data_IF_836837228146
#
_entry.id   IF_836837228146
#
_cell.length_a   1.000
_cell.length_b   1.000
_cell.length_c   1.000
_cell.angle_alpha   90.00
_cell.angle_beta   90.00
_cell.angle_gamma   90.00
#
_symmetry.space_group_name_H-M   'P 1'
#
loop_
_entity.id
_entity.type
_entity.pdbx_description
1 polymer ?
#
# COMPACT_ATOMS: atom_id res chain seq x y z
N UNK A 1 11.79 -24.97 -41.61
CA UNK A 1 12.79 -24.54 -40.73
C UNK A 1 12.33 -23.30 -40.08
N UNK A 2 12.28 -21.90 -40.63
CA UNK A 2 12.49 -20.86 -40.31
C UNK A 2 10.96 -20.21 -40.36
N UNK A 3 9.95 -20.97 -40.71
CA UNK A 3 8.24 -20.68 -40.64
C UNK A 3 7.99 -21.41 -39.42
N UNK A 4 8.16 -22.31 -39.13
CA UNK A 4 8.24 -23.52 -37.99
C UNK A 4 8.82 -22.98 -36.87
N UNK A 5 10.17 -22.24 -36.71
CA UNK A 5 10.51 -21.68 -35.51
C UNK A 5 9.79 -20.24 -35.16
N UNK A 6 9.38 -19.64 -36.36
CA UNK A 6 8.80 -18.58 -35.51
C UNK A 6 7.30 -18.62 -35.54
N UNK A 7 6.32 -19.83 -35.76
CA UNK A 7 4.73 -20.48 -35.44
C UNK A 7 5.56 -20.74 -34.29
N UNK A 8 6.25 -21.88 -33.80
CA UNK A 8 6.92 -22.49 -32.47
C UNK A 8 6.70 -21.30 -31.41
N UNK A 9 7.79 -19.96 -31.73
CA UNK A 9 8.01 -19.18 -30.64
C UNK A 9 6.67 -18.16 -30.60
N UNK A 10 5.72 -18.24 -31.33
CA UNK A 10 4.48 -17.20 -31.32
C UNK A 10 3.44 -18.19 -30.31
N UNK A 11 3.34 -19.63 -30.42
CA UNK A 11 2.75 -20.54 -29.14
C UNK A 11 3.37 -20.78 -28.61
N UNK A 12 4.74 -20.55 -27.88
CA UNK A 12 5.06 -20.39 -26.53
C UNK A 12 5.08 -19.01 -25.87
N UNK A 13 4.79 -17.89 -26.98
CA UNK A 13 4.62 -16.18 -26.41
C UNK A 13 2.93 -16.25 -25.87
N UNK A 14 2.19 -16.93 -26.36
CA UNK A 14 0.57 -16.96 -26.47
C UNK A 14 0.77 -17.83 -25.28
N UNK A 15 1.28 -19.24 -25.04
CA UNK A 15 0.96 -19.98 -23.59
C UNK A 15 1.34 -18.97 -22.21
N UNK A 16 2.69 -18.13 -22.22
CA UNK A 16 3.21 -17.81 -21.68
C UNK A 16 1.97 -16.21 -21.16
N UNK A 17 1.94 -15.71 -21.99
CA UNK A 17 0.77 -14.80 -21.61
C UNK A 17 -0.56 -14.94 -21.19
N UNK A 18 -0.98 -16.10 -21.65
CA UNK A 18 -2.15 -17.28 -20.80
C UNK A 18 -1.71 -17.07 -19.46
N UNK A 19 -0.90 -17.97 -19.46
CA UNK A 19 -0.60 -18.42 -17.64
C UNK A 19 -0.16 -17.09 -17.18
N UNK A 20 0.66 -16.28 -17.30
CA UNK A 20 0.66 -15.12 -16.43
C UNK A 20 -0.84 -13.91 -16.48
N UNK A 21 -2.00 -14.10 -17.33
CA UNK A 21 -2.96 -13.79 -17.34
C UNK A 21 -3.80 -14.43 -16.01
N UNK A 22 -3.81 -15.78 -16.18
CA UNK A 22 -4.59 -16.93 -15.05
C UNK A 22 -4.14 -16.67 -14.00
N UNK A 23 -2.47 -16.15 -13.94
CA UNK A 23 -1.97 -16.28 -12.23
C UNK A 23 -2.55 -14.75 -11.56
N UNK A 24 -2.53 -13.91 -12.74
CA UNK A 24 -3.37 -12.58 -12.05
C UNK A 24 -4.71 -12.51 -11.46
N UNK A 25 -5.47 -13.08 -11.93
CA UNK A 25 -6.80 -13.30 -12.11
C UNK A 25 -7.33 -14.15 -10.76
N UNK A 26 -6.32 -15.61 -10.47
CA UNK A 26 -6.20 -16.54 -9.56
C UNK A 26 -5.77 -15.81 -8.18
N UNK A 27 -5.07 -14.58 -8.25
CA UNK A 27 -4.04 -13.83 -7.27
C UNK A 27 -5.42 -12.79 -6.78
N UNK A 28 -6.06 -12.16 -7.56
CA UNK A 28 -7.14 -11.28 -7.50
C UNK A 28 -8.43 -12.05 -6.50
N UNK A 29 -8.82 -13.16 -7.39
CA UNK A 29 -9.76 -13.99 -6.33
C UNK A 29 -9.28 -14.32 -4.87
N UNK A 30 -8.02 -15.04 -4.36
CA UNK A 30 -7.88 -14.64 -3.43
C UNK A 30 -8.16 -13.86 -2.31
N UNK A 31 -7.55 -12.52 -2.65
CA UNK A 31 -7.27 -11.47 -2.19
C UNK A 31 -8.88 -11.22 -1.86
N UNK A 32 -10.04 -11.18 -3.09
CA UNK A 32 -11.55 -11.01 -3.19
C UNK A 32 -12.05 -12.64 -2.23
N UNK A 33 -11.59 -13.48 -2.03
CA UNK A 33 -11.70 -14.39 -0.44
C UNK A 33 -11.26 -13.44 0.12
N UNK A 34 -10.16 -13.07 0.77
CA UNK A 34 -9.62 -12.82 2.17
C UNK A 34 -10.48 -11.75 2.42
N UNK A 35 -11.06 -10.64 1.59
CA UNK A 35 -11.41 -9.41 2.10
C UNK A 35 -13.04 -9.40 2.16
N UNK A 36 -13.92 -10.52 1.59
CA UNK A 36 -15.19 -10.89 1.88
C UNK A 36 -15.12 -12.10 3.51
N UNK A 37 -14.68 -12.72 3.56
CA UNK A 37 -13.73 -13.23 4.53
C UNK A 37 -14.14 -11.97 5.97
N UNK A 38 -13.29 -11.24 6.13
CA UNK A 38 -13.35 -10.25 6.87
C UNK A 38 -14.00 -9.16 7.24
N UNK A 39 -14.89 -9.31 5.90
CA UNK A 39 -15.87 -8.34 5.75
C UNK A 39 -15.66 -6.70 5.79
N UNK A 40 -14.35 -6.56 4.70
CA UNK A 40 -13.76 -5.52 4.55
C UNK A 40 -14.78 -4.76 3.11
N UNK A 41 -14.35 -3.54 2.94
CA UNK A 41 -15.35 -2.48 2.44
C UNK A 41 -14.86 -2.68 0.66
N UNK A 42 -15.18 -3.36 -0.73
CA UNK A 42 -14.29 -3.18 -1.82
C UNK A 42 -15.14 -3.30 -2.95
N UNK A 43 -14.43 -2.81 -3.73
CA UNK A 43 -14.73 -3.04 -5.30
C UNK A 43 -13.96 -3.67 -6.37
N UNK A 44 -14.03 -4.92 -6.98
CA UNK A 44 -13.46 -5.35 -8.04
C UNK A 44 -13.69 -4.77 -9.08
N UNK A 45 -12.78 -4.24 -10.11
CA UNK A 45 -13.26 -3.97 -11.53
C UNK A 45 -12.36 -5.19 -12.39
N UNK A 46 -12.57 -5.73 -13.29
CA UNK A 46 -12.08 -6.50 -14.68
C UNK A 46 -12.53 -5.62 -16.05
N UNK A 47 -13.05 -4.62 -16.00
CA UNK A 47 -13.41 -4.08 -17.27
C UNK A 47 -12.26 -3.68 -17.72
N UNK A 48 -10.91 -3.26 -16.93
CA UNK A 48 -10.00 -2.57 -17.59
C UNK A 48 -8.90 -3.18 -18.13
N UNK A 49 -7.95 -2.78 -18.92
CA UNK A 49 -6.63 -3.51 -19.22
C UNK A 49 -5.93 -4.38 -18.45
N UNK A 50 -5.74 -3.53 -16.94
CA UNK A 50 -5.35 -3.95 -15.90
C UNK A 50 -6.46 -3.88 -14.56
N UNK A 51 -6.72 -5.30 -14.20
CA UNK A 51 -7.72 -5.44 -13.04
C UNK A 51 -7.42 -5.24 -12.01
N UNK A 52 -8.16 -4.21 -11.41
CA UNK A 52 -7.97 -3.93 -10.06
C UNK A 52 -9.27 -3.89 -9.10
N UNK A 53 -8.64 -4.00 -7.77
CA UNK A 53 -9.59 -4.03 -6.44
C UNK A 53 -9.63 -2.51 -5.65
N UNK A 54 -10.66 -1.85 -5.60
CA UNK A 54 -10.61 -0.66 -4.36
C UNK A 54 -11.08 -0.86 -3.35
N UNK A 55 -10.64 -0.19 -2.31
CA UNK A 55 -10.45 -0.53 -0.84
C UNK A 55 -11.19 0.73 -0.37
N UNK A 56 -12.26 0.87 1.02
CA UNK A 56 -11.99 1.70 2.17
C UNK A 56 -11.55 1.22 3.69
N UNK A 57 -10.74 1.15 4.42
CA UNK A 57 -10.51 0.97 5.41
C UNK A 57 -11.58 2.73 6.17
N UNK A 58 -12.04 1.57 7.32
CA UNK A 58 -12.98 3.04 8.57
C UNK A 58 -11.34 2.70 9.86
N UNK A 59 -12.58 3.35 10.55
CA UNK A 59 -11.50 3.58 11.93
C UNK A 59 -10.35 3.33 11.85
N UNK A 60 -9.96 4.96 11.33
CA UNK A 60 -8.99 5.29 10.77
C UNK A 60 -8.85 6.75 12.00
N UNK A 61 -8.36 6.54 13.22
CA UNK A 61 -9.32 7.69 13.63
C UNK A 61 -8.07 8.72 14.19
N UNK A 62 -7.14 8.79 13.72
CA UNK A 62 -6.39 9.70 13.60
C UNK A 62 -6.24 10.87 11.79
N UNK A 63 -6.93 10.05 10.93
CA UNK A 63 -7.20 10.34 10.08
C UNK A 63 -8.64 11.86 9.50
N UNK A 64 -8.10 12.44 8.96
CA UNK A 64 -9.43 13.59 8.80
C UNK A 64 -10.49 13.29 8.40
N UNK A 65 -10.68 12.53 8.27
CA UNK A 65 -12.38 11.49 8.00
C UNK A 65 -12.31 10.44 8.49
N UNK A 66 -11.75 9.81 9.11
CA UNK A 66 -11.51 8.00 10.11
C UNK A 66 -11.56 7.53 8.79
N UNK A 67 -11.22 7.52 7.86
CA UNK A 67 -11.15 6.56 6.64
C UNK A 67 -9.54 6.73 5.89
N UNK A 68 -9.60 5.92 5.43
CA UNK A 68 -8.07 5.54 4.05
C UNK A 68 -8.56 5.12 2.86
N UNK A 69 -8.39 5.19 2.10
CA UNK A 69 -8.75 4.37 0.54
C UNK A 69 -7.58 3.70 0.27
N UNK A 70 -7.86 2.50 -0.75
CA UNK A 70 -6.93 1.92 -1.32
C UNK A 70 -7.13 1.50 -2.77
N UNK A 71 -6.09 0.99 -3.58
CA UNK A 71 -6.21 0.04 -4.82
C UNK A 71 -5.18 -0.88 -4.75
N UNK A 72 -5.70 -1.47 -5.82
CA UNK A 72 -4.63 -3.33 -5.62
C UNK A 72 -4.78 -2.96 -7.47
N UNK A 73 -3.41 -2.80 -8.35
CA UNK A 73 -3.80 -2.91 -9.59
C UNK A 73 -3.22 -4.47 -9.58
N UNK A 74 -4.04 -5.28 -10.59
CA UNK A 74 -2.87 -7.09 -10.71
C UNK A 74 -2.28 -6.67 -12.62
N UNK A 75 -1.14 -6.79 -12.42
CA UNK A 75 -0.18 -6.87 -13.44
C UNK A 75 -0.09 -8.26 -13.60
N UNK A 76 1.08 -8.65 -14.73
CA UNK A 76 1.52 -10.09 -15.40
C UNK A 76 2.26 -10.63 -14.09
N UNK A 77 2.91 -10.37 -13.55
CA UNK A 77 3.92 -11.01 -12.54
C UNK A 77 4.07 -10.56 -11.38
N UNK A 78 3.20 -9.17 -10.72
CA UNK A 78 2.96 -8.42 -9.85
C UNK A 78 1.53 -8.00 -9.46
N UNK A 79 1.28 -7.22 -8.30
CA UNK A 79 0.61 -6.09 -7.85
C UNK A 79 1.03 -4.84 -7.30
N UNK A 80 0.67 -3.78 -7.68
CA UNK A 80 0.88 -2.44 -6.98
C UNK A 80 -0.43 -2.39 -5.92
N UNK A 81 -0.09 -2.37 -5.01
CA UNK A 81 -0.72 -1.85 -3.51
C UNK A 81 -0.61 -0.34 -4.00
N UNK A 82 -1.57 0.82 -3.67
CA UNK A 82 -1.50 2.13 -2.95
C UNK A 82 -2.87 2.26 -1.76
N UNK A 83 -2.16 2.70 -1.03
CA UNK A 83 -3.10 3.44 0.39
C UNK A 83 -2.55 4.87 0.42
N UNK A 84 -4.01 5.77 0.83
CA UNK A 84 -3.91 6.67 0.22
C UNK A 84 -4.63 7.31 1.59
N UNK A 85 -4.83 8.77 1.74
CA UNK A 85 -5.94 9.37 2.46
C UNK A 85 -7.16 10.08 2.04
N UNK A 86 -7.86 10.26 2.59
CA UNK A 86 -9.23 10.28 1.67
C UNK A 86 -8.94 11.61 0.74
N UNK A 87 -10.47 11.92 0.03
CA UNK A 87 -10.51 13.20 -0.57
C UNK A 87 -10.26 14.85 0.17
N UNK A 88 -10.43 14.42 1.71
CA UNK A 88 -10.41 15.38 2.28
C UNK A 88 -8.98 15.80 2.94
N UNK A 89 -7.88 14.55 2.99
CA UNK A 89 -6.74 14.89 3.05
C UNK A 89 -6.07 15.27 1.75
N UNK A 90 -6.24 14.70 0.66
CA UNK A 90 -6.05 15.13 -0.31
C UNK A 90 -6.12 17.09 -0.84
N UNK A 91 -7.38 17.63 -0.18
CA UNK A 91 -7.84 18.58 -0.16
C UNK A 91 -7.29 19.42 0.54
N UNK A 92 -6.42 18.82 1.93
CA UNK A 92 -5.73 19.47 3.00
C UNK A 92 -3.89 19.57 2.38
N UNK A 93 -4.23 18.43 1.80
CA UNK A 93 -1.77 18.88 0.88
C UNK A 93 -2.56 20.02 -0.26
N UNK A 94 -3.39 20.04 -1.14
CA UNK A 94 -3.43 20.75 -2.56
C UNK A 94 -3.51 22.52 -1.55
N UNK A 95 -4.04 22.50 -0.61
CA UNK A 95 -4.42 23.87 -0.50
C UNK A 95 -2.72 24.67 0.48
N UNK A 96 -1.89 23.55 1.02
CA UNK A 96 -0.72 23.94 1.90
C UNK A 96 0.56 24.41 1.35
N UNK A 97 0.79 25.43 1.80
CA UNK A 97 1.80 25.97 1.56
C UNK A 97 3.41 25.05 1.94
N UNK A 98 2.96 24.32 2.91
CA UNK A 98 4.25 23.54 3.27
C UNK A 98 4.49 21.99 2.87
N UNK A 99 4.34 21.96 1.74
CA UNK A 99 4.58 20.61 0.47
C UNK A 99 6.00 20.39 0.76
N UNK A 100 6.94 21.62 0.17
CA UNK A 100 8.54 21.06 0.73
C UNK A 100 8.84 20.61 2.04
N UNK A 101 8.34 21.00 3.04
CA UNK A 101 8.28 20.23 4.79
C UNK A 101 8.21 19.15 4.59
N UNK A 102 6.74 18.89 3.96
CA UNK A 102 6.27 17.71 3.33
C UNK A 102 7.28 16.70 2.62
N UNK A 103 8.07 16.91 1.63
CA UNK A 103 8.44 16.37 1.33
C UNK A 103 9.90 15.62 1.78
N UNK A 104 10.53 16.82 2.83
CA UNK A 104 11.43 16.37 3.88
C UNK A 104 10.99 14.99 4.64
N UNK A 105 9.81 15.69 5.10
CA UNK A 105 9.19 14.64 6.00
C UNK A 105 9.31 12.93 5.24
N UNK A 106 8.22 12.75 4.29
CA UNK A 106 8.47 11.77 3.54
C UNK A 106 9.81 11.01 2.86
N UNK A 107 10.57 11.92 2.58
CA UNK A 107 12.28 11.25 2.69
C UNK A 107 12.94 10.61 3.65
N UNK A 108 12.54 11.26 5.13
CA UNK A 108 12.91 10.54 6.23
C UNK A 108 11.98 9.62 6.57
N UNK A 109 11.05 9.64 6.34
CA UNK A 109 9.93 8.37 6.18
C UNK A 109 10.28 7.27 5.66
N UNK A 110 10.91 7.47 4.40
CA UNK A 110 10.96 6.42 3.32
C UNK A 110 12.58 6.07 3.50
N UNK A 111 13.45 6.72 4.17
CA UNK A 111 14.80 6.00 4.73
C UNK A 111 15.00 5.17 6.29
N UNK A 112 13.91 5.55 6.63
CA UNK A 112 13.58 4.80 8.26
C UNK A 112 12.87 4.08 8.55
N UNK A 113 11.37 3.84 7.83
CA UNK A 113 10.56 3.07 8.12
C UNK A 113 10.48 1.75 7.55
N UNK A 114 9.96 0.33 8.22
CA UNK A 114 9.65 -0.66 7.40
C UNK A 114 8.39 -1.01 8.48
N UNK A 115 7.67 -1.74 8.21
CA UNK A 115 6.53 -2.59 8.74
C UNK A 115 7.17 -3.64 8.78
N UNK A 116 6.51 -4.41 10.14
CA UNK A 116 6.00 -5.90 10.10
C UNK A 116 5.15 -6.34 10.46
N UNK A 117 4.12 -7.40 9.90
CA UNK A 117 3.38 -7.84 10.41
C UNK A 117 2.79 -8.29 11.65
N UNK A 118 2.23 -7.61 12.88
CA UNK A 118 1.91 -8.42 14.18
C UNK A 118 0.57 -8.98 14.26
N UNK A 119 -0.02 -9.64 14.62
CA UNK A 119 -1.41 -10.36 14.99
C UNK A 119 -1.96 -9.49 16.02
N UNK A 120 -1.09 -8.30 16.28
CA UNK A 120 -1.61 -7.36 17.39
C UNK A 120 -2.29 -7.62 19.06
N UNK A 121 -1.82 -9.56 19.12
CA UNK A 121 -2.13 -10.29 20.48
C UNK A 121 -0.48 -9.77 21.19
N UNK A 122 -1.11 -8.98 22.55
CA UNK A 122 0.75 -9.43 23.40
C UNK A 122 0.53 -10.75 23.92
N UNK A 123 1.65 -11.35 23.34
CA UNK A 123 2.70 -12.16 23.55
C UNK A 123 2.25 -13.61 22.31
N UNK A 124 2.09 -12.70 21.22
CA UNK A 124 1.91 -13.60 20.15
C UNK A 124 3.47 -14.64 19.79
N UNK A 125 2.85 -15.77 19.03
CA UNK A 125 3.80 -16.26 18.87
C UNK A 125 4.29 -16.26 17.09
N UNK A 126 3.57 -15.19 16.20
CA UNK A 126 3.99 -14.25 15.35
C UNK A 126 4.26 -13.32 15.02
N UNK A 127 5.73 -13.62 14.54
CA UNK A 127 6.34 -12.42 14.25
C UNK A 127 6.57 -12.64 12.78
N UNK A 128 6.34 -11.36 12.00
CA UNK A 128 6.24 -11.12 10.40
C UNK A 128 7.92 -11.66 10.35
N UNK A 129 8.35 -12.54 9.40
CA UNK A 129 9.65 -12.75 9.24
C UNK A 129 9.96 -11.95 7.75
N UNK A 130 9.15 -11.30 7.33
CA UNK A 130 9.19 -10.45 6.27
C UNK A 130 9.63 -8.59 6.76
N UNK A 131 10.56 -7.60 6.47
CA UNK A 131 10.77 -6.30 6.93
C UNK A 131 9.87 -5.78 5.51
N UNK A 132 8.97 -5.19 5.33
CA UNK A 132 8.30 -4.11 4.39
C UNK A 132 8.01 -3.22 4.50
N UNK A 133 9.19 -2.00 3.18
CA UNK A 133 9.22 -1.12 3.70
C UNK A 133 8.07 0.21 2.17
N UNK A 134 7.05 0.35 2.54
CA UNK A 134 6.63 0.71 1.75
C UNK A 134 7.03 2.35 1.20
N UNK A 135 6.89 2.83 -0.10
CA UNK A 135 7.21 3.99 -0.48
C UNK A 135 6.26 5.20 -0.45
N UNK A 136 6.67 6.25 0.23
CA UNK A 136 5.77 7.28 0.58
C UNK A 136 5.66 8.25 -0.18
N UNK A 137 5.10 9.13 -1.06
CA UNK A 137 5.11 10.04 -1.86
C UNK A 137 3.67 11.00 -1.85
N UNK A 138 3.59 11.98 -2.68
CA UNK A 138 2.58 12.90 -2.75
C UNK A 138 2.38 12.59 -4.29
N UNK A 139 1.33 12.32 -5.07
CA UNK A 139 1.24 11.85 -6.83
C UNK A 139 1.28 13.66 -7.29
N UNK A 140 1.47 12.96 -8.39
CA UNK A 140 1.61 14.71 -9.23
C UNK A 140 0.38 14.58 -10.26
N UNK A 141 -0.48 14.26 -9.73
CA UNK A 141 -2.14 14.02 -10.61
C UNK A 141 -2.70 15.23 -10.27
N UNK A 142 -3.96 15.78 -10.36
CA UNK A 142 -4.91 16.82 -9.85
C UNK A 142 -5.05 16.65 -8.55
N UNK A 143 -5.38 15.21 -7.96
CA UNK A 143 -5.75 15.27 -6.60
C UNK A 143 -4.55 15.39 -5.36
N UNK A 144 -3.17 15.06 -5.58
CA UNK A 144 -2.09 15.26 -4.89
C UNK A 144 -2.11 14.38 -3.50
N UNK A 145 -2.75 13.09 -4.17
CA UNK A 145 -3.25 12.65 -2.72
C UNK A 145 -1.55 11.83 -2.22
N UNK A 146 -1.41 12.34 -0.82
CA UNK A 146 -0.34 11.19 -0.38
C UNK A 146 -1.12 9.96 0.08
N UNK A 147 0.54 9.09 -0.45
CA UNK A 147 0.05 7.72 -0.36
C UNK A 147 1.22 6.62 -0.10
N UNK A 148 0.86 5.37 0.59
CA UNK A 148 1.85 4.63 0.73
C UNK A 148 1.48 3.62 -0.63
N UNK A 149 2.67 3.10 -1.22
CA UNK A 149 2.79 2.02 -2.30
C UNK A 149 4.13 0.99 -1.98
N UNK A 150 3.23 -0.03 -2.60
CA UNK A 150 4.26 -1.05 -2.66
C UNK A 150 4.07 -2.11 -4.08
N UNK A 151 4.99 -2.42 -4.51
CA UNK A 151 5.25 -3.65 -5.65
C UNK A 151 4.92 -4.95 -4.74
N UNK A 152 4.38 -5.76 -5.27
CA UNK A 152 3.93 -7.31 -4.47
C UNK A 152 4.31 -7.98 -5.72
N UNK A 153 5.48 -8.83 -6.16
CA UNK A 153 5.40 -9.70 -6.97
C UNK A 153 4.69 -11.00 -6.87
N UNK A 154 4.33 -11.71 -7.67
CA UNK A 154 3.00 -12.88 -6.75
C UNK A 154 3.91 -13.65 -6.41
N UNK A 155 5.16 -14.17 -6.53
CA UNK A 155 5.77 -14.82 -5.71
C UNK A 155 6.04 -15.02 -4.33
N UNK A 156 6.03 -13.79 -3.92
CA UNK A 156 6.46 -12.81 -2.80
C UNK A 156 4.78 -13.21 -1.22
N UNK A 157 3.80 -13.14 -2.47
CA UNK A 157 2.21 -13.52 -2.08
C UNK A 157 2.17 -14.48 -1.79
N UNK A 158 2.45 -15.34 -2.81
CA UNK A 158 2.21 -16.95 -2.81
C UNK A 158 3.27 -17.86 -1.97
N UNK A 159 4.28 -17.12 -1.28
CA UNK A 159 5.08 -17.77 -0.57
C UNK A 159 4.73 -17.71 0.83
N UNK A 160 3.20 -16.46 1.45
CA UNK A 160 2.79 -16.49 2.57
C UNK A 160 1.84 -15.52 2.49
N UNK A 161 0.57 -15.73 1.64
CA UNK A 161 -0.88 -15.30 1.23
C UNK A 161 -1.21 -14.41 2.49
N UNK A 162 -1.15 -15.14 3.51
CA UNK A 162 -1.88 -14.46 4.67
C UNK A 162 -1.25 -13.01 5.43
N UNK A 163 -0.23 -13.20 5.17
CA UNK A 163 0.65 -12.40 6.05
C UNK A 163 0.50 -11.28 4.72
N UNK A 164 0.53 -11.06 4.16
CA UNK A 164 0.51 -10.76 2.68
C UNK A 164 -0.69 -9.38 2.72
N UNK A 165 -1.97 -10.19 3.02
CA UNK A 165 -2.78 -9.89 2.80
C UNK A 165 -2.91 -9.23 4.21
N UNK A 166 -2.70 -9.54 5.47
CA UNK A 166 -3.15 -8.68 6.96
C UNK A 166 -1.93 -7.33 6.92
N UNK A 167 -0.94 -7.63 5.58
CA UNK A 167 -0.07 -6.07 5.16
C UNK A 167 -0.92 -5.18 4.42
N UNK A 168 -1.72 -5.68 3.22
CA UNK A 168 -2.18 -5.02 2.61
C UNK A 168 -3.31 -4.11 3.19
N UNK A 169 -4.14 -5.20 4.23
CA UNK A 169 -5.29 -4.86 4.65
C UNK A 169 -5.74 -3.77 6.08
N UNK A 170 -4.43 -4.63 6.72
CA UNK A 170 -4.22 -3.85 7.95
C UNK A 170 -2.90 -3.25 8.81
N UNK A 171 -1.60 -3.76 7.93
CA UNK A 171 -0.70 -2.93 8.33
C UNK A 171 -0.68 -1.80 7.62
N UNK A 172 -0.40 -1.95 6.08
CA UNK A 172 -0.41 -0.79 5.92
C UNK A 172 -0.84 0.54 5.94
N UNK A 173 -3.15 0.55 6.09
CA UNK A 173 -4.07 1.32 6.63
C UNK A 173 -3.44 1.58 7.71
N UNK A 174 -3.00 0.89 8.94
CA UNK A 174 -2.48 1.50 10.14
C UNK A 174 -1.78 2.59 10.51
N UNK A 175 -0.37 2.07 9.56
CA UNK A 175 0.46 2.92 9.42
C UNK A 175 0.30 4.22 8.76
N UNK A 176 -0.60 4.69 7.87
CA UNK A 176 -0.81 6.11 7.05
C UNK A 176 -2.08 6.39 8.06
N UNK A 177 -2.60 5.76 9.51
CA UNK A 177 -3.27 6.16 10.17
C UNK A 177 -2.45 6.58 11.39
N UNK A 178 -1.44 6.20 11.60
CA UNK A 178 -0.47 6.82 12.53
C UNK A 178 0.52 7.92 12.49
N UNK A 179 0.67 7.53 11.11
CA UNK A 179 1.54 8.65 10.22
C UNK A 179 0.60 9.91 10.04
N UNK A 180 -0.96 10.12 10.24
CA UNK A 180 -1.23 11.00 10.25
C UNK A 180 -1.57 12.56 10.94
N UNK A 181 -1.19 12.31 12.42
CA UNK A 181 -1.21 13.26 13.01
C UNK A 181 0.32 14.25 12.72
N UNK A 182 1.55 13.60 12.50
CA UNK A 182 2.29 14.59 12.12
C UNK A 182 2.50 15.06 10.85
N UNK A 183 2.15 14.55 9.90
CA UNK A 183 1.81 14.41 8.14
C UNK A 183 0.77 15.73 8.35
N UNK A 184 -0.83 15.86 8.98
CA UNK A 184 -1.64 17.00 9.13
C UNK A 184 -1.16 17.97 9.48
N UNK A 185 -0.98 18.07 11.07
CA UNK A 185 -0.05 19.17 11.78
C UNK A 185 0.89 19.77 11.16
N UNK A 186 2.05 19.30 10.18
CA UNK A 186 2.75 20.17 9.30
C UNK A 186 2.11 20.26 7.98
N UNK A 187 1.13 20.29 7.73
CA UNK A 187 0.13 20.59 6.61
C UNK A 187 -0.31 21.71 6.63
N UNK A 188 -0.83 21.88 8.15
CA UNK A 188 -1.76 22.86 8.79
C UNK A 188 -0.71 24.02 9.05
N UNK A 189 0.64 24.01 9.33
CA UNK A 189 2.00 24.79 9.67
C UNK A 189 1.42 24.74 11.09
N UNK A 190 1.34 24.39 11.95
CA UNK A 190 1.25 24.18 13.45
C UNK A 190 2.54 23.37 14.31
N UNK A 191 3.38 22.53 12.94
CA UNK A 191 4.48 21.88 13.35
C UNK A 191 5.59 22.53 12.69
N UNK A 192 6.70 22.44 12.85
CA UNK A 192 7.79 22.16 11.97
C UNK A 192 7.90 20.52 10.83
N UNK A 193 8.79 20.81 9.97
CA UNK A 193 9.23 19.49 9.57
C UNK A 193 10.12 18.88 10.70
N UNK A 194 11.11 19.29 11.82
CA UNK A 194 11.69 19.04 12.45
C UNK A 194 10.96 17.96 13.59
N UNK A 195 9.91 18.89 14.18
CA UNK A 195 9.22 18.37 15.20
C UNK A 195 8.32 17.09 14.49
N UNK A 196 7.73 17.27 13.15
CA UNK A 196 6.91 16.38 12.54
C UNK A 196 7.95 14.87 12.30
N UNK A 197 9.32 15.17 12.13
CA UNK A 197 10.31 13.96 12.16
C UNK A 197 10.60 13.43 13.49
N UNK A 198 10.57 14.33 14.61
CA UNK A 198 10.81 13.89 15.71
C UNK A 198 9.44 13.09 16.40
N UNK A 199 7.98 13.32 16.00
CA UNK A 199 7.31 12.35 16.58
C UNK A 199 7.12 11.17 15.63
N UNK A 200 7.36 10.77 14.43
CA UNK A 200 7.61 10.23 13.95
C UNK A 200 8.51 9.34 14.09
N UNK A 201 9.87 9.44 14.91
CA UNK A 201 11.17 8.74 15.25
C UNK A 201 10.54 8.22 16.78
N UNK A 202 9.86 8.81 17.53
CA UNK A 202 9.45 8.60 18.89
C UNK A 202 8.44 7.34 19.04
N UNK A 203 7.73 7.80 18.01
CA UNK A 203 6.29 7.32 18.31
C UNK A 203 5.92 6.03 17.23
N UNK A 204 6.14 6.47 15.99
CA UNK A 204 6.16 5.16 15.23
C UNK A 204 7.73 4.43 14.91
N UNK A 205 8.55 4.99 14.92
CA UNK A 205 9.84 3.83 14.25
C UNK A 205 10.49 3.32 16.03
N UNK A 206 10.31 4.50 17.07
CA UNK A 206 10.87 3.78 18.74
C UNK A 206 9.73 2.46 18.68
N UNK A 207 8.43 2.57 18.74
CA UNK A 207 7.54 1.99 19.15
C UNK A 207 7.97 0.47 18.51
N UNK A 208 7.97 1.04 17.42
CA UNK A 208 8.77 -0.64 16.12
C UNK A 208 9.47 -1.00 16.05
N UNK A 209 10.49 -0.09 16.45
CA UNK A 209 11.96 -0.57 16.26
C UNK A 209 12.69 -1.23 17.41
N UNK A 210 11.75 -1.36 18.50
CA UNK A 210 11.72 -1.92 20.10
C UNK A 210 11.47 -3.89 20.10
N UNK A 211 12.26 -4.39 18.47
CA UNK A 211 12.20 -5.78 18.43
C UNK A 211 13.61 -6.21 19.08
#
# INVERSE_FOLDING_TARGET
MERERKQEKILVENFIEQHKKRKSIKIMSEIISYLNLHKLYFKADHSEDIPKITMVFKNCDRCPDYITEGCIWFYENSMEVRVYYSKLGAEICQKSKYLPELYRLLNYINARLWVSVSDGLEGALYQSQYLISPRFYVTEDEMQDITATMLIPYMHFELDMLEMEDFITVALPGLLDDLSTPVFLLLEGRITAEEAINMVRSDIIGERGRM
#
